data_IF_546113375523
#
_entry.id   IF_546113375523
#
_cell.length_a   1.000
_cell.length_b   1.000
_cell.length_c   1.000
_cell.angle_alpha   90.00
_cell.angle_beta   90.00
_cell.angle_gamma   90.00
#
_symmetry.space_group_name_H-M   'P 1'
#
loop_
_entity.id
_entity.type
_entity.pdbx_description
1 polymer ?
#
# COMPACT_ATOMS: atom_id res chain seq x y z
N UNK A 1 18.35 0.57 12.50
CA UNK A 1 17.16 0.31 12.44
C UNK A 1 15.97 0.97 11.99
N UNK A 2 15.47 2.44 12.37
CA UNK A 2 14.52 3.21 11.76
C UNK A 2 14.60 3.67 10.24
N UNK A 3 15.65 3.63 9.95
CA UNK A 3 15.91 3.91 8.55
C UNK A 3 15.63 2.98 7.47
N UNK A 4 15.71 1.85 7.70
CA UNK A 4 15.18 0.40 7.16
C UNK A 4 14.03 0.47 6.97
N UNK A 5 13.24 0.71 8.31
CA UNK A 5 11.49 0.66 8.28
C UNK A 5 11.28 1.65 6.73
N UNK A 6 11.89 3.19 7.14
CA UNK A 6 11.55 3.69 6.47
C UNK A 6 11.62 4.00 4.65
N UNK A 7 12.56 3.34 4.56
CA UNK A 7 13.06 2.50 3.36
C UNK A 7 11.73 1.68 2.60
N UNK A 8 11.36 1.14 3.36
CA UNK A 8 10.26 -0.47 3.32
C UNK A 8 8.98 0.42 3.31
N UNK A 9 8.54 1.26 4.06
CA UNK A 9 7.38 2.39 4.00
C UNK A 9 7.67 2.86 2.51
N UNK A 10 8.66 3.78 2.49
CA UNK A 10 9.20 4.13 0.82
C UNK A 10 8.74 3.81 -0.10
N UNK A 11 9.65 2.04 -0.66
CA UNK A 11 9.00 1.27 -1.46
C UNK A 11 7.51 1.18 -1.53
N UNK A 12 6.78 0.91 -0.18
CA UNK A 12 5.77 0.24 -0.48
C UNK A 12 5.01 1.22 -0.97
N UNK A 13 4.93 2.88 -0.90
CA UNK A 13 3.88 3.38 -0.94
C UNK A 13 4.38 4.16 -2.82
N UNK A 14 5.55 4.04 -3.04
CA UNK A 14 6.45 4.20 -4.75
C UNK A 14 5.19 3.00 -5.47
N UNK A 15 5.67 1.77 -4.83
CA UNK A 15 5.03 0.65 -5.50
C UNK A 15 3.56 0.65 -5.73
N UNK A 16 2.60 1.54 -4.45
CA UNK A 16 1.84 1.41 -4.67
C UNK A 16 1.13 2.63 -5.91
N UNK A 17 1.63 3.95 -5.77
CA UNK A 17 1.76 5.23 -6.75
C UNK A 17 1.70 4.46 -8.19
N UNK A 18 2.43 3.42 -8.47
CA UNK A 18 2.36 3.30 -10.05
C UNK A 18 1.39 2.00 -10.51
N UNK A 19 0.78 1.96 -9.22
CA UNK A 19 -0.45 0.78 -9.81
C UNK A 19 -2.02 1.69 -9.35
N UNK A 20 -1.68 2.71 -9.02
CA UNK A 20 -2.95 3.51 -8.75
C UNK A 20 -3.42 4.03 -10.26
N UNK A 21 -4.66 4.76 -10.97
CA UNK A 21 -5.23 5.27 -11.89
C UNK A 21 -4.33 6.48 -12.37
N UNK A 22 -4.12 6.76 -13.47
CA UNK A 22 -3.17 7.23 -14.24
C UNK A 22 -1.40 6.95 -14.12
N UNK A 23 -1.09 5.97 -13.08
CA UNK A 23 0.26 4.96 -12.91
C UNK A 23 0.55 4.20 -14.26
N UNK A 24 2.36 4.37 -14.49
CA UNK A 24 2.85 3.37 -15.39
C UNK A 24 2.29 2.10 -15.60
N UNK A 25 1.53 1.45 -14.58
CA UNK A 25 1.43 -0.18 -14.48
C UNK A 25 -0.15 -0.03 -14.61
N UNK A 26 -1.25 0.51 -14.93
CA UNK A 26 -2.58 0.60 -14.37
C UNK A 26 -2.98 -0.40 -15.52
N UNK A 27 -3.40 -1.38 -15.98
CA UNK A 27 -3.76 -2.11 -16.42
C UNK A 27 -5.37 -2.48 -16.42
N UNK A 28 -5.93 -2.25 -15.24
CA UNK A 28 -7.67 -2.46 -14.90
C UNK A 28 -8.68 -0.93 -15.62
N UNK A 29 -9.71 -1.60 -15.76
CA UNK A 29 -10.50 -0.95 -16.48
C UNK A 29 -11.40 -0.56 -15.47
N UNK A 30 -11.67 0.09 -14.66
CA UNK A 30 -12.84 0.64 -13.66
C UNK A 30 -14.00 1.63 -14.04
N UNK A 31 -13.87 1.86 -15.43
CA UNK A 31 -14.40 3.18 -16.23
C UNK A 31 -16.69 2.38 -15.73
N UNK A 32 -16.87 1.23 -15.26
CA UNK A 32 -18.05 0.61 -15.15
C UNK A 32 -18.06 0.85 -13.24
N UNK A 33 -17.13 0.99 -12.70
CA UNK A 33 -17.41 1.23 -11.29
C UNK A 33 -17.51 2.68 -10.91
N UNK A 34 -18.93 2.89 -10.69
CA UNK A 34 -19.30 4.75 -10.38
C UNK A 34 -20.29 4.05 -8.98
N UNK A 35 -19.90 5.48 -8.56
CA UNK A 35 -20.63 5.28 -6.95
C UNK A 35 -19.67 5.93 -5.69
N UNK A 36 -20.02 5.73 -4.82
CA UNK A 36 -19.54 6.11 -3.53
C UNK A 36 -18.33 5.36 -3.13
N UNK A 37 -18.87 4.03 -2.85
CA UNK A 37 -17.92 2.72 -2.77
C UNK A 37 -16.05 3.29 -3.53
N UNK A 38 -16.35 2.95 -5.19
CA UNK A 38 -15.23 3.85 -6.15
C UNK A 38 -14.90 4.90 -5.32
N UNK A 39 -15.24 6.03 -5.09
CA UNK A 39 -14.81 7.43 -4.82
C UNK A 39 -14.04 7.58 -3.34
N UNK A 40 -14.83 6.77 -2.37
CA UNK A 40 -14.42 6.31 -0.73
C UNK A 40 -12.81 5.45 -1.00
N UNK A 41 -12.79 4.03 -1.83
CA UNK A 41 -11.68 3.22 -1.91
C UNK A 41 -10.53 4.04 -2.55
N UNK A 42 -10.67 4.99 -3.41
CA UNK A 42 -9.70 6.11 -4.06
C UNK A 42 -9.05 6.94 -3.49
N UNK A 43 -9.89 7.76 -2.06
CA UNK A 43 -9.90 8.84 -1.40
C UNK A 43 -9.07 8.03 -0.30
N UNK A 44 -9.21 6.86 0.09
CA UNK A 44 -8.81 5.69 1.11
C UNK A 44 -7.20 5.58 0.53
N UNK A 45 -7.17 5.26 -0.39
CA UNK A 45 -5.85 4.93 -0.88
C UNK A 45 -4.95 5.98 -1.13
N UNK A 46 -5.54 7.32 -1.23
CA UNK A 46 -4.45 8.24 -1.62
C UNK A 46 -4.05 8.99 -0.02
N UNK A 47 -5.13 8.69 0.71
CA UNK A 47 -4.70 8.58 2.07
C UNK A 47 -3.63 8.09 2.24
N UNK A 48 -3.68 7.00 2.57
CA UNK A 48 -2.67 5.52 2.52
C UNK A 48 -1.27 6.11 2.22
N UNK A 49 -1.56 6.40 0.62
CA UNK A 49 -0.19 7.04 0.14
C UNK A 49 0.57 8.06 0.63
N UNK A 50 -0.32 8.86 0.83
CA UNK A 50 0.37 10.27 1.50
C UNK A 50 0.83 9.97 2.87
N UNK A 51 0.03 9.31 3.90
CA UNK A 51 0.23 8.77 5.51
C UNK A 51 1.53 8.07 4.88
N UNK A 52 1.53 7.38 4.17
CA UNK A 52 2.84 6.21 3.78
C UNK A 52 4.46 7.84 3.78
N UNK A 53 3.89 8.13 2.86
CA UNK A 53 5.48 9.09 2.60
C UNK A 53 5.59 10.03 4.05
N UNK A 54 4.60 10.46 4.62
CA UNK A 54 4.24 11.53 6.11
C UNK A 54 5.53 10.27 6.95
N UNK A 55 5.31 9.16 7.16
CA UNK A 55 5.88 7.75 8.27
C UNK A 55 6.78 8.07 7.79
N UNK A 56 7.28 7.63 6.44
CA UNK A 56 8.82 7.51 6.04
C UNK A 56 9.70 8.77 6.69
N UNK A 57 8.92 9.91 6.47
CA UNK A 57 10.08 11.17 6.98
C UNK A 57 10.05 10.79 8.43
N UNK A 58 8.73 10.45 9.33
CA UNK A 58 8.89 10.79 11.03
C UNK A 58 9.93 9.35 11.21
N UNK A 59 10.07 8.43 10.53
CA UNK A 59 10.85 6.79 10.57
C UNK A 59 12.67 7.68 10.70
N UNK A 60 12.71 8.85 9.42
CA UNK A 60 13.98 9.16 9.04
C UNK A 60 14.56 10.26 10.62
N UNK A 61 13.53 10.77 11.12
CA UNK A 61 13.29 11.72 12.01
C UNK A 61 13.35 11.28 13.32
N UNK A 62 13.21 9.92 13.61
CA UNK A 62 13.42 8.97 14.58
C UNK A 62 12.05 9.62 15.38
N UNK A 63 10.55 9.96 15.03
CA UNK A 63 9.74 10.59 16.31
C UNK A 63 9.05 9.75 16.68
N UNK A 64 8.50 10.12 18.04
CA UNK A 64 8.18 8.86 19.11
C UNK A 64 7.06 7.94 18.63
N UNK A 65 6.67 8.66 17.92
CA UNK A 65 5.38 8.20 17.37
C UNK A 65 5.14 7.19 16.10
N UNK A 66 6.64 7.39 15.19
CA UNK A 66 7.21 7.13 14.27
C UNK A 66 6.78 5.28 13.80
N UNK A 67 7.01 4.56 14.87
CA UNK A 67 6.94 3.04 15.05
C UNK A 67 5.50 2.37 14.72
N UNK A 68 4.60 3.31 15.43
CA UNK A 68 3.35 2.82 16.19
C UNK A 68 2.51 3.58 14.73
N UNK A 69 2.82 4.87 14.22
CA UNK A 69 1.98 5.06 12.44
C UNK A 69 2.94 3.77 11.44
N UNK A 70 3.93 3.27 11.65
CA UNK A 70 4.21 2.39 10.62
C UNK A 70 3.99 0.80 10.65
N UNK A 71 3.28 0.54 11.88
CA UNK A 71 2.56 -0.46 12.23
C UNK A 71 1.24 -0.46 11.66
N UNK A 72 0.52 0.90 11.79
CA UNK A 72 -0.88 1.11 11.02
C UNK A 72 -0.66 0.98 9.39
N UNK A 73 0.28 1.55 9.23
CA UNK A 73 0.31 1.56 7.37
C UNK A 73 0.74 0.48 7.31
N UNK A 74 1.54 -0.56 7.83
CA UNK A 74 1.87 -2.20 7.26
C UNK A 74 0.37 -2.72 7.23
N UNK A 75 -0.30 -2.47 8.52
CA UNK A 75 -1.82 -3.12 8.64
C UNK A 75 -2.69 -3.29 7.24
N UNK A 76 -2.57 -1.99 7.27
CA UNK A 76 -3.82 -1.47 5.88
C UNK A 76 -2.96 -1.97 5.03
N UNK A 77 -1.83 -1.52 4.24
CA UNK A 77 -1.35 -1.95 3.18
C UNK A 77 -1.42 -3.81 3.19
N UNK A 78 -1.31 -4.47 3.86
CA UNK A 78 -1.60 -6.01 4.16
C UNK A 78 -3.53 -6.17 3.80
N UNK A 79 -4.24 -5.15 4.69
CA UNK A 79 -5.28 -5.84 4.74
C UNK A 79 -5.99 -5.42 2.99
N UNK A 80 -5.49 -3.96 1.99
CA UNK A 80 -5.32 -3.48 0.91
C UNK A 80 -4.94 -4.53 0.01
N UNK A 81 -3.92 -5.13 -0.13
CA UNK A 81 -3.50 -6.33 -0.91
C UNK A 81 -4.15 -7.66 -0.77
N UNK A 82 -4.60 -7.86 0.37
CA UNK A 82 -4.87 -9.71 0.54
C UNK A 82 -6.56 -9.33 0.44
N UNK A 83 -7.14 -7.96 0.41
CA UNK A 83 -8.38 -8.34 -0.30
C UNK A 83 -8.95 -8.71 -1.65
N UNK A 84 -7.54 -7.39 -2.46
CA UNK A 84 -7.21 -7.90 -3.82
C UNK A 84 -7.23 -9.38 -4.53
N UNK A 85 -6.01 -9.37 -3.78
CA UNK A 85 -5.71 -11.03 -3.77
C UNK A 85 -6.27 -12.03 -4.26
N UNK A 86 -7.55 -11.71 -2.50
CA UNK A 86 -8.67 -12.50 -2.60
C UNK A 86 -9.82 -12.47 -3.53
N UNK A 87 -9.41 -11.97 -4.00
CA UNK A 87 -10.60 -11.58 -5.21
C UNK A 87 -11.95 -10.54 -4.82
N UNK A 88 -11.66 -10.05 -3.56
CA UNK A 88 -12.81 -9.78 -2.99
C UNK A 88 -14.06 -8.46 -3.86
N UNK A 89 -12.83 -7.39 -4.37
CA UNK A 89 -12.92 -5.86 -4.98
C UNK A 89 -13.43 -6.78 -6.49
N UNK A 90 -14.48 -5.97 -6.82
CA UNK A 90 -14.90 -6.21 -7.98
C UNK A 90 -13.96 -6.53 -9.09
N UNK A 91 -14.58 -7.62 -9.93
CA UNK A 91 -13.96 -8.01 -10.77
C UNK A 91 -14.04 -6.80 -12.30
N UNK A 92 -12.72 -6.22 -12.66
CA UNK A 92 -12.88 -6.02 -13.49
C UNK A 92 -12.77 -6.64 -15.14
N UNK A 93 -13.30 -6.37 -15.47
CA UNK A 93 -13.62 -7.45 -17.44
C UNK A 93 -12.16 -7.97 -17.78
N UNK A 94 -11.09 -7.25 -17.95
CA UNK A 94 -9.62 -7.39 -17.68
C UNK A 94 -9.07 -8.00 -16.93
N UNK A 95 -8.63 -9.13 -17.00
CA UNK A 95 -7.72 -9.82 -16.22
C UNK A 95 -6.63 -9.09 -16.05
N UNK A 96 -6.40 -9.27 -14.72
CA UNK A 96 -5.11 -9.15 -13.75
C UNK A 96 -3.88 -9.57 -14.55
N UNK A 97 -3.04 -8.68 -15.14
CA UNK A 97 -1.32 -8.75 -15.53
C UNK A 97 -0.58 -9.66 -14.37
N UNK A 98 0.45 -10.39 -15.14
CA UNK A 98 0.79 -11.18 -14.61
C UNK A 98 2.08 -10.06 -13.70
N UNK A 99 2.75 -9.24 -14.32
CA UNK A 99 2.95 -7.56 -13.47
C UNK A 99 2.48 -6.97 -12.09
N UNK A 100 1.36 -7.04 -12.61
CA UNK A 100 0.35 -6.43 -11.65
C UNK A 100 -0.03 -7.68 -10.37
N UNK A 101 0.62 -8.70 -10.72
CA UNK A 101 0.35 -9.87 -9.69
C UNK A 101 1.74 -9.73 -8.91
N UNK A 102 2.29 -9.88 -9.20
CA UNK A 102 4.34 -9.78 -8.59
C UNK A 102 4.11 -8.10 -8.12
N UNK A 103 3.73 -7.51 -7.84
CA UNK A 103 3.83 -6.19 -7.27
C UNK A 103 2.83 -6.48 -6.60
N UNK A 104 1.72 -6.94 -6.16
CA UNK A 104 1.19 -7.25 -5.34
C UNK A 104 1.46 -8.00 -4.41
N UNK A 105 2.09 -9.10 -4.57
CA UNK A 105 2.56 -9.88 -4.05
C UNK A 105 4.07 -9.40 -3.03
N UNK A 106 4.98 -8.46 -3.79
CA UNK A 106 5.66 -8.24 -3.22
C UNK A 106 5.35 -6.90 -2.41
N UNK A 107 4.36 -6.28 -2.89
CA UNK A 107 4.04 -5.12 -1.56
C UNK A 107 3.44 -6.01 -0.27
N UNK A 108 2.20 -6.84 -0.26
CA UNK A 108 2.08 -7.67 0.93
C UNK A 108 2.98 -8.35 1.27
N UNK A 109 3.95 -8.85 0.82
CA UNK A 109 5.14 -9.60 1.71
C UNK A 109 6.31 -8.14 2.41
N UNK A 110 6.37 -7.08 1.74
CA UNK A 110 6.69 -5.75 1.98
C UNK A 110 5.84 -4.94 3.39
N UNK A 111 4.37 -5.56 3.52
CA UNK A 111 4.18 -5.07 4.32
C UNK A 111 4.05 -5.82 5.64
N UNK A 112 4.02 -7.46 5.50
CA UNK A 112 3.95 -8.01 6.53
C UNK A 112 5.54 -8.00 7.33
N UNK A 113 6.44 -7.61 6.65
CA UNK A 113 7.69 -7.84 6.80
C UNK A 113 8.04 -6.21 7.45
N UNK A 114 7.52 -5.41 6.90
CA UNK A 114 7.53 -3.83 8.00
C UNK A 114 6.86 -4.64 9.19
N UNK A 115 5.85 -4.74 9.51
CA UNK A 115 4.90 -4.76 10.56
C UNK A 115 5.92 -5.85 11.79
N UNK A 116 6.31 -6.99 11.29
CA UNK A 116 7.19 -7.97 12.16
C UNK A 116 8.65 -7.17 12.54
N UNK A 117 9.31 -6.42 11.75
CA UNK A 117 10.70 -5.58 11.73
C UNK A 117 10.25 -4.18 12.69
N UNK A 118 9.25 -3.55 12.68
CA UNK A 118 8.87 -2.34 13.35
C UNK A 118 8.76 -3.00 14.74
N UNK A 119 7.84 -3.86 14.81
CA UNK A 119 7.52 -4.59 16.22
C UNK A 119 8.82 -5.17 16.65
N UNK A 120 9.17 -5.66 16.38
CA UNK A 120 10.99 -6.01 16.60
C UNK A 120 11.73 -5.35 17.38
N UNK A 121 11.69 -3.88 16.89
CA UNK A 121 12.51 -2.62 17.32
C UNK A 121 12.13 -1.44 18.05
N UNK A 122 10.52 -2.04 18.48
CA UNK A 122 9.90 -1.43 19.54
C UNK A 122 9.91 -1.29 20.78
#
# INVERSE_FOLDING_TARGET
MMIIASIVVFLNVTLLAILVPGGPIENRNFSKLKGIVFWSFNVFLILLGVGSYIVSYLLLVSSSHAILMAQVIAVLYFIVYAVDLAGIFPKSPTKMSKTLLLLEIVNISMAIFLFLFVTAIN
#
